data_IF_192732876286
#
_entry.id   IF_192732876286
#
_cell.length_a   1.000
_cell.length_b   1.000
_cell.length_c   1.000
_cell.angle_alpha   90.00
_cell.angle_beta   90.00
_cell.angle_gamma   90.00
#
_symmetry.space_group_name_H-M   'P 1'
#
loop_
_entity.id
_entity.type
_entity.pdbx_description
1 polymer ?
#
# COMPACT_ATOMS: atom_id res chain seq x y z
N UNK A 1 -3.54 3.96 -21.37
CA UNK A 1 -4.15 4.56 -20.95
C UNK A 1 -5.15 5.82 -22.08
N UNK A 2 -6.58 5.12 -22.87
CA UNK A 2 -7.09 6.13 -23.81
C UNK A 2 -7.60 6.78 -23.96
N UNK A 3 -7.82 7.45 -23.17
CA UNK A 3 -8.98 8.92 -22.75
C UNK A 3 -7.86 10.06 -22.18
N UNK A 4 -6.81 9.68 -21.76
CA UNK A 4 -6.41 10.55 -21.39
C UNK A 4 -6.94 11.59 -20.15
N UNK A 5 -7.64 10.91 -19.32
CA UNK A 5 -8.27 12.00 -18.49
C UNK A 5 -7.64 11.95 -17.05
N UNK A 6 -7.32 13.05 -16.44
CA UNK A 6 -6.60 13.18 -15.30
C UNK A 6 -7.34 12.65 -14.39
N UNK A 7 -6.37 11.94 -13.70
CA UNK A 7 -6.78 10.71 -12.91
C UNK A 7 -5.74 10.50 -11.47
N UNK A 8 -6.46 11.09 -10.50
CA UNK A 8 -5.61 11.22 -8.94
C UNK A 8 -6.08 9.67 -8.35
N UNK A 9 -5.49 9.36 -7.50
CA UNK A 9 -5.79 8.10 -6.84
C UNK A 9 -5.01 8.22 -5.45
N UNK A 10 -5.42 7.89 -4.46
CA UNK A 10 -5.11 7.76 -3.37
C UNK A 10 -5.04 6.36 -2.96
N UNK A 11 -3.37 6.31 -2.78
CA UNK A 11 -2.62 4.65 -2.43
C UNK A 11 -2.91 4.35 -1.05
N UNK A 12 -3.42 3.00 -0.87
CA UNK A 12 -3.18 2.26 0.33
C UNK A 12 -2.44 1.33 0.75
N UNK A 13 -0.55 1.59 0.38
CA UNK A 13 -0.26 0.84 0.96
C UNK A 13 0.12 -0.12 2.24
N UNK A 14 1.10 -0.36 2.60
CA UNK A 14 1.05 -0.86 4.28
C UNK A 14 1.92 -0.13 4.75
N UNK A 15 1.29 0.64 6.31
CA UNK A 15 2.27 1.34 6.81
C UNK A 15 2.67 1.14 8.26
N UNK A 16 4.16 1.45 8.77
CA UNK A 16 3.83 1.15 10.18
C UNK A 16 4.00 2.79 10.88
N UNK A 17 5.18 3.26 10.37
CA UNK A 17 5.51 4.40 11.57
C UNK A 17 4.49 5.73 11.13
N UNK A 18 4.40 6.01 9.65
CA UNK A 18 3.45 7.03 9.16
C UNK A 18 4.04 8.30 8.70
N UNK A 19 5.83 8.71 9.12
CA UNK A 19 6.40 9.64 9.27
C UNK A 19 7.30 9.95 8.33
N UNK A 20 8.02 8.54 7.50
CA UNK A 20 8.57 8.52 6.59
C UNK A 20 10.10 8.42 7.10
N UNK A 21 9.63 7.68 8.61
CA UNK A 21 11.22 6.72 8.57
C UNK A 21 11.50 5.19 8.67
N UNK A 22 10.54 4.59 7.88
CA UNK A 22 10.61 3.16 7.70
C UNK A 22 10.30 2.55 6.38
N UNK A 23 10.11 3.52 5.72
CA UNK A 23 9.72 3.46 4.23
C UNK A 23 8.89 2.25 3.99
N UNK A 24 8.03 1.34 4.95
CA UNK A 24 7.01 0.29 4.83
C UNK A 24 6.33 1.26 3.42
N UNK A 25 5.62 2.37 3.36
CA UNK A 25 4.53 2.99 2.85
C UNK A 25 5.39 3.08 1.15
N UNK A 26 6.36 2.57 0.85
CA UNK A 26 6.74 3.03 -0.06
C UNK A 26 6.22 2.38 -1.68
N UNK A 27 6.37 3.15 -2.56
CA UNK A 27 5.46 3.07 -3.91
C UNK A 27 6.65 3.81 -5.33
N UNK A 28 6.20 3.21 -6.41
CA UNK A 28 7.35 3.63 -7.18
C UNK A 28 6.02 4.63 -8.18
N UNK A 29 6.71 5.63 -8.41
CA UNK A 29 5.61 6.62 -8.91
C UNK A 29 6.78 7.77 -10.24
N UNK A 30 6.40 7.37 -11.40
CA UNK A 30 7.25 8.20 -12.76
C UNK A 30 9.01 7.34 -12.56
N UNK A 31 8.91 5.87 -12.03
CA UNK A 31 10.15 5.37 -11.73
C UNK A 31 10.69 5.96 -10.57
N UNK A 32 10.30 6.79 -9.87
CA UNK A 32 11.25 7.14 -8.45
C UNK A 32 10.74 6.70 -7.45
N UNK A 33 11.10 6.09 -6.13
CA UNK A 33 10.22 5.65 -5.05
C UNK A 33 10.14 7.18 -4.16
N UNK A 34 8.78 6.70 -4.15
CA UNK A 34 8.35 8.05 -3.11
C UNK A 34 7.62 7.36 -2.02
N UNK A 35 7.27 7.87 -0.64
CA UNK A 35 6.68 7.47 0.68
C UNK A 35 5.26 7.71 0.60
N UNK A 36 4.46 7.03 0.66
CA UNK A 36 2.98 7.53 0.49
C UNK A 36 2.70 8.55 1.70
N UNK A 37 3.17 8.18 3.16
CA UNK A 37 2.47 8.83 4.59
C UNK A 37 3.83 9.94 4.29
N UNK A 38 4.51 10.25 3.35
CA UNK A 38 5.28 12.11 3.60
C UNK A 38 4.85 12.67 1.97
N UNK A 39 5.25 11.62 0.73
CA UNK A 39 5.19 12.26 -0.48
C UNK A 39 3.91 12.38 -0.87
N UNK A 40 2.71 11.48 -0.40
CA UNK A 40 1.30 11.46 -0.57
C UNK A 40 0.17 11.22 0.30
N UNK A 41 -0.85 10.67 0.25
CA UNK A 41 -1.40 9.54 -0.35
C UNK A 41 -1.53 9.86 -1.78
N UNK A 42 -1.73 10.68 -2.02
CA UNK A 42 -2.60 11.04 -3.71
C UNK A 42 -1.21 11.33 -4.96
N UNK A 43 -1.52 10.33 -5.93
CA UNK A 43 -0.76 10.80 -7.07
C UNK A 43 -1.41 10.61 -8.19
N UNK A 44 -0.38 10.91 -9.37
CA UNK A 44 -1.15 10.74 -10.82
C UNK A 44 -1.33 9.13 -11.08
N UNK A 45 -2.29 8.75 -10.93
CA UNK A 45 -2.59 6.85 -10.72
C UNK A 45 -2.32 6.71 -12.14
N UNK A 46 -2.12 7.51 -12.96
CA UNK A 46 -1.15 6.87 -14.62
C UNK A 46 -0.01 6.58 -14.17
N UNK A 47 1.01 7.27 -13.61
CA UNK A 47 2.41 7.13 -12.96
C UNK A 47 2.70 6.20 -12.05
N UNK A 48 1.57 5.43 -11.42
CA UNK A 48 1.82 4.80 -10.65
C UNK A 48 1.98 3.57 -10.90
N UNK A 49 3.14 2.57 -10.12
CA UNK A 49 3.37 1.06 -10.34
C UNK A 49 2.66 0.39 -9.96
N UNK A 50 0.88 0.11 -10.23
CA UNK A 50 0.35 -0.61 -9.57
C UNK A 50 0.76 -2.64 -9.56
N UNK A 51 1.38 -2.93 -10.16
CA UNK A 51 2.07 -4.32 -10.33
C UNK A 51 2.88 -4.34 -8.90
N UNK A 52 3.89 -3.46 -8.27
CA UNK A 52 5.00 -3.48 -7.10
C UNK A 52 3.50 -3.02 -6.30
N UNK A 53 3.08 -1.84 -6.52
CA UNK A 53 2.12 -1.80 -5.07
C UNK A 53 1.23 -2.86 -4.88
N UNK A 54 0.58 -3.76 -5.25
CA UNK A 54 0.10 -5.00 -4.76
C UNK A 54 0.69 -6.27 -4.79
N UNK A 55 1.97 -6.52 -5.44
CA UNK A 55 2.56 -7.11 -4.80
C UNK A 55 3.13 -7.05 -3.28
N UNK A 56 3.72 -6.00 -2.81
CA UNK A 56 3.52 -5.55 -1.34
C UNK A 56 2.69 -5.56 -0.74
N UNK A 57 1.01 -5.39 -1.41
CA UNK A 57 0.38 -5.31 -0.31
C UNK A 57 0.23 -6.98 0.47
N UNK A 58 -0.29 -7.90 -0.75
CA UNK A 58 -0.17 -9.29 -0.16
C UNK A 58 1.00 -9.81 0.73
N UNK A 59 2.04 -9.27 0.76
CA UNK A 59 3.58 -9.71 1.45
C UNK A 59 3.07 -10.42 3.02
N UNK A 60 2.26 -9.97 3.67
CA UNK A 60 1.87 -10.72 4.80
C UNK A 60 0.77 -11.18 5.06
N UNK A 61 0.03 -11.37 4.10
CA UNK A 61 -1.37 -12.24 3.57
C UNK A 61 -1.19 -13.74 4.99
N UNK A 62 -0.63 -14.58 4.72
CA UNK A 62 -0.30 -15.68 5.55
C UNK A 62 -0.59 -15.21 6.99
N UNK A 63 0.36 -14.34 7.55
CA UNK A 63 0.36 -14.08 8.98
C UNK A 63 -1.02 -13.26 9.44
N UNK A 64 -1.51 -11.98 8.02
CA UNK A 64 -2.91 -11.92 8.30
C UNK A 64 -3.96 -12.79 8.89
N UNK A 65 -4.17 -14.15 8.10
CA UNK A 65 -5.15 -15.20 8.37
C UNK A 65 -4.44 -15.97 9.45
N UNK A 66 -3.33 -16.27 9.60
CA UNK A 66 -3.11 -16.74 11.01
C UNK A 66 -3.59 -15.80 12.33
N UNK A 67 -3.54 -14.52 12.22
CA UNK A 67 -3.85 -13.66 13.32
C UNK A 67 -5.15 -13.58 13.58
N UNK A 68 -5.95 -13.49 11.79
CA UNK A 68 -7.43 -13.35 12.18
C UNK A 68 -8.13 -14.94 13.23
N UNK A 69 -7.38 -15.85 13.05
CA UNK A 69 -7.91 -17.56 13.35
C UNK A 69 -7.50 -17.55 14.95
N UNK A 70 -6.12 -16.82 15.15
CA UNK A 70 -6.21 -16.73 16.62
C UNK A 70 -7.10 -15.59 17.23
N UNK A 71 -7.45 -14.50 16.88
CA UNK A 71 -8.34 -13.50 17.41
C UNK A 71 -9.87 -14.23 17.65
N UNK A 72 -9.83 -15.17 16.22
CA UNK A 72 -11.40 -16.21 16.65
C UNK A 72 -11.38 -16.95 17.44
N UNK A 73 -10.53 -17.44 17.93
CA UNK A 73 -10.42 -18.87 19.34
C UNK A 73 -10.51 -17.86 20.22
N UNK A 74 -9.70 -17.19 20.29
CA UNK A 74 -9.43 -16.13 21.69
C UNK A 74 -11.29 -15.62 22.22
N UNK A 75 -12.23 -14.91 21.40
CA UNK A 75 -13.32 -14.62 21.13
C UNK A 75 -14.75 -15.86 21.59
N UNK A 76 -14.27 -17.22 21.23
CA UNK A 76 -14.98 -17.91 21.10
C UNK A 76 -15.07 -19.24 22.12
N UNK A 77 -13.82 -18.93 23.14
CA UNK A 77 -14.34 -19.67 24.00
C UNK A 77 -14.37 -19.18 25.68
#
# INVERSE_FOLDING_TARGET
RPHKIKTIVSLNPIMVDGTGMCGACRVSVAGKTRFTCVDGPEFDGHDVDFGLLMTRLQMYTEQEKLALERCRCEKNG
#
